data_IF_802713735327
#
_entry.id   IF_802713735327
#
_cell.length_a   1.000
_cell.length_b   1.000
_cell.length_c   1.000
_cell.angle_alpha   90.00
_cell.angle_beta   90.00
_cell.angle_gamma   90.00
#
_symmetry.space_group_name_H-M   'P 1'
#
loop_
_entity.id
_entity.type
_entity.pdbx_description
1 polymer ?
#
# COMPACT_ATOMS: atom_id res chain seq x y z
N UNK A 1 51.26 14.19 -6.66
CA UNK A 1 50.19 12.67 -6.42
C UNK A 1 49.65 13.05 -5.68
N UNK A 2 50.20 13.69 -4.16
CA UNK A 2 49.71 13.68 -3.13
C UNK A 2 48.16 14.58 -3.07
N UNK A 3 48.50 15.56 -3.95
CA UNK A 3 47.51 16.89 -3.83
C UNK A 3 45.73 16.41 -4.74
N UNK A 4 46.60 15.61 -6.14
CA UNK A 4 45.27 14.67 -6.59
C UNK A 4 44.40 13.47 -6.00
N UNK A 5 45.04 13.30 -5.25
CA UNK A 5 44.53 12.26 -4.36
C UNK A 5 43.52 12.73 -3.22
N UNK A 6 44.11 13.59 -2.75
CA UNK A 6 43.46 14.67 -1.55
C UNK A 6 41.42 15.31 -1.93
N UNK A 7 42.17 15.52 -3.33
CA UNK A 7 40.80 16.53 -4.25
C UNK A 7 39.93 15.32 -4.44
N UNK A 8 40.54 13.97 -5.04
CA UNK A 8 39.31 12.95 -5.37
C UNK A 8 38.42 12.22 -3.81
N UNK A 9 38.98 12.27 -2.66
CA UNK A 9 38.76 11.99 -2.01
C UNK A 9 37.43 13.10 -1.30
N UNK A 10 37.89 14.33 -0.96
CA UNK A 10 36.59 15.11 -0.84
C UNK A 10 35.91 15.50 -1.46
N UNK A 11 35.94 15.34 -3.49
CA UNK A 11 34.83 15.33 -4.09
C UNK A 11 33.86 13.94 -4.00
N UNK A 12 34.34 12.80 -3.48
CA UNK A 12 33.78 12.10 -3.45
C UNK A 12 32.98 11.63 -2.08
N UNK A 13 33.34 12.45 -1.07
CA UNK A 13 32.45 13.03 0.18
C UNK A 13 31.11 13.75 0.18
N UNK A 14 31.72 15.01 -0.98
CA UNK A 14 30.27 15.41 -1.36
C UNK A 14 29.00 15.04 -2.20
N UNK A 15 29.70 14.50 -2.90
CA UNK A 15 28.66 13.63 -3.84
C UNK A 15 27.76 12.25 -3.12
N UNK A 16 28.46 11.68 -2.25
CA UNK A 16 27.74 11.01 -1.15
C UNK A 16 26.62 11.92 -0.63
N UNK A 17 27.02 12.72 0.18
CA UNK A 17 26.72 13.97 0.99
C UNK A 17 25.19 14.20 0.15
N UNK A 18 25.75 15.10 -0.94
CA UNK A 18 24.52 15.66 -1.96
C UNK A 18 23.74 14.23 -2.46
N UNK A 19 24.13 12.98 -2.59
CA UNK A 19 23.44 12.02 -2.71
C UNK A 19 22.34 11.61 -1.91
N UNK A 20 22.66 11.48 -0.62
CA UNK A 20 21.79 11.32 0.52
C UNK A 20 21.03 12.38 0.61
N UNK A 21 21.50 13.96 1.11
CA UNK A 21 20.48 14.96 1.47
C UNK A 21 19.20 15.37 -0.10
N UNK A 22 19.61 14.79 -1.74
CA UNK A 22 18.85 14.53 -2.26
C UNK A 22 17.52 13.76 -2.17
N UNK A 23 18.09 12.28 -1.81
CA UNK A 23 17.12 11.11 -1.31
C UNK A 23 16.39 11.75 -0.18
N UNK A 24 16.83 12.35 0.87
CA UNK A 24 16.00 12.90 1.90
C UNK A 24 15.08 14.39 1.54
N UNK A 25 16.02 14.98 0.67
CA UNK A 25 14.69 16.33 0.24
C UNK A 25 13.71 15.31 -0.44
N UNK A 26 13.78 14.71 -1.21
CA UNK A 26 12.88 13.76 -2.16
C UNK A 26 11.97 13.05 -1.33
N UNK A 27 12.60 12.29 -0.22
CA UNK A 27 11.51 11.86 0.62
C UNK A 27 11.02 12.94 1.58
N UNK A 28 11.10 14.13 1.78
CA UNK A 28 10.67 15.06 2.69
C UNK A 28 9.50 15.90 1.37
N UNK A 29 10.04 15.91 0.31
CA UNK A 29 9.03 16.46 -0.62
C UNK A 29 7.89 15.71 -1.07
N UNK A 30 7.98 14.30 -0.96
CA UNK A 30 6.80 13.43 -1.06
C UNK A 30 6.48 14.07 0.08
N UNK A 31 7.16 13.61 1.60
CA UNK A 31 6.58 13.71 2.62
C UNK A 31 5.02 14.05 3.13
N UNK A 32 4.25 15.39 2.12
CA UNK A 32 3.85 16.62 2.57
C UNK A 32 4.16 17.17 3.98
N UNK A 33 4.57 18.59 3.99
CA UNK A 33 4.87 19.21 5.61
C UNK A 33 3.62 18.40 6.01
N UNK A 34 4.78 17.57 6.60
CA UNK A 34 3.66 16.76 8.44
C UNK A 34 3.57 17.84 9.31
N UNK A 35 4.23 19.05 9.11
CA UNK A 35 4.05 20.28 10.26
C UNK A 35 2.32 20.61 10.40
N UNK A 36 1.81 19.99 10.35
CA UNK A 36 0.31 20.77 10.53
C UNK A 36 0.44 19.64 12.13
N UNK A 37 -0.55 19.98 12.91
CA UNK A 37 -1.18 19.83 14.16
C UNK A 37 -2.28 18.59 13.44
N UNK A 38 -2.07 17.02 14.03
CA UNK A 38 -2.94 16.03 13.40
C UNK A 38 -4.01 16.48 13.96
N UNK A 39 -4.79 16.37 12.57
CA UNK A 39 -6.53 17.22 12.50
C UNK A 39 -7.08 15.07 12.56
N UNK A 40 -7.77 15.29 14.02
CA UNK A 40 -8.99 13.62 13.97
C UNK A 40 -9.93 13.58 12.91
N UNK A 41 -9.77 12.39 12.54
CA UNK A 41 -10.87 12.35 11.13
C UNK A 41 -12.59 12.52 11.33
N UNK A 42 -12.83 12.70 12.23
CA UNK A 42 -14.03 13.56 13.09
C UNK A 42 -13.68 15.42 12.87
N UNK A 43 -12.84 16.19 12.70
CA UNK A 43 -13.02 17.21 12.42
C UNK A 43 -12.44 17.60 11.24
N UNK A 44 -12.62 16.76 9.96
CA UNK A 44 -11.88 16.75 8.48
C UNK A 44 -13.33 17.52 8.37
N UNK A 45 -12.21 18.31 6.83
CA UNK A 45 -13.65 19.32 6.29
C UNK A 45 -13.76 18.71 4.59
N UNK A 46 -15.37 19.03 3.97
CA UNK A 46 -15.12 18.45 2.87
C UNK A 46 -14.56 19.36 1.94
N UNK A 47 -13.89 18.35 0.85
CA UNK A 47 -13.05 19.32 -0.72
C UNK A 47 -12.09 19.30 -0.42
N UNK A 48 -11.09 19.13 1.64
CA UNK A 48 -9.88 19.13 1.38
C UNK A 48 -9.21 17.38 1.10
N UNK A 49 -7.92 18.25 0.61
CA UNK A 49 -7.10 17.22 0.40
C UNK A 49 -6.43 16.95 2.29
N UNK A 50 -6.37 15.35 2.28
CA UNK A 50 -5.45 15.07 3.69
C UNK A 50 -4.62 13.64 3.35
N UNK A 51 -3.83 13.62 4.66
CA UNK A 51 -3.44 12.35 4.51
C UNK A 51 -3.96 11.86 5.67
N UNK A 52 -4.58 10.62 5.55
CA UNK A 52 -5.57 9.96 7.08
C UNK A 52 -4.06 8.45 7.32
N UNK A 53 -4.06 8.53 8.33
CA UNK A 53 -3.08 7.02 8.93
C UNK A 53 -4.46 6.67 10.17
N UNK A 54 -4.82 5.67 9.66
CA UNK A 54 -5.51 4.47 10.82
C UNK A 54 -5.45 3.35 10.53
N UNK A 55 -6.24 2.59 11.01
CA UNK A 55 -6.90 1.07 11.32
C UNK A 55 -7.29 0.62 10.05
N UNK A 56 -6.88 -0.39 9.17
CA UNK A 56 -8.28 -0.71 8.26
C UNK A 56 -9.47 -1.80 9.10
N UNK A 57 -10.56 -1.66 8.72
CA UNK A 57 -11.59 -2.29 9.10
C UNK A 57 -12.09 -2.55 7.91
N UNK A 58 -12.52 -3.89 7.46
CA UNK A 58 -12.78 -4.44 6.25
C UNK A 58 -14.31 -4.11 6.24
N UNK A 59 -15.11 -3.93 5.03
CA UNK A 59 -16.17 -4.06 4.42
C UNK A 59 -16.91 -4.98 4.67
N UNK A 60 -17.71 -5.53 4.68
CA UNK A 60 -18.95 -6.45 4.47
C UNK A 60 -18.09 -7.64 3.14
N UNK A 61 -18.05 -6.95 2.28
CA UNK A 61 -17.74 -7.61 1.19
C UNK A 61 -16.40 -7.54 0.83
N UNK A 62 -15.46 -8.63 1.96
CA UNK A 62 -13.93 -8.44 1.82
C UNK A 62 -13.23 -9.15 0.63
N UNK A 63 -12.35 -9.46 -0.11
CA UNK A 63 -11.56 -10.30 -0.54
C UNK A 63 -11.18 -11.34 0.19
N UNK A 64 -10.46 -12.08 -0.55
CA UNK A 64 -9.46 -13.50 0.00
C UNK A 64 -7.82 -13.20 -0.71
N UNK A 65 -6.73 -13.43 -0.15
CA UNK A 65 -5.99 -12.91 -0.59
C UNK A 65 -5.46 -14.43 -1.38
N UNK A 66 -4.65 -14.34 -2.58
CA UNK A 66 -4.88 -15.95 -3.92
C UNK A 66 -3.28 -17.03 -2.95
N UNK A 67 -2.92 -16.51 -2.68
CA UNK A 67 -2.18 -17.33 -1.82
C UNK A 67 -2.35 -17.45 -0.73
N UNK A 68 -2.58 -16.51 0.46
CA UNK A 68 -2.68 -16.58 2.30
C UNK A 68 -3.75 -17.22 2.32
N UNK A 69 -4.91 -16.84 1.56
CA UNK A 69 -6.17 -17.57 1.62
C UNK A 69 -6.86 -16.34 2.87
N UNK A 70 -6.11 -15.15 3.37
CA UNK A 70 -6.10 -13.70 4.45
C UNK A 70 -7.49 -12.95 3.99
N UNK A 71 -8.47 -12.64 4.87
CA UNK A 71 -9.42 -12.28 4.73
C UNK A 71 -8.83 -10.93 4.48
N UNK A 72 -8.64 -10.35 3.27
CA UNK A 72 -8.20 -8.64 3.25
C UNK A 72 -8.84 -7.57 2.14
N UNK A 73 -8.92 -6.41 2.31
CA UNK A 73 -9.46 -4.98 1.65
C UNK A 73 -8.74 -5.13 -0.36
N UNK A 74 -7.33 -5.50 -0.12
CA UNK A 74 -6.69 -5.58 -1.36
C UNK A 74 -5.59 -6.63 -0.81
N UNK A 75 -4.83 -6.95 -2.00
CA UNK A 75 -3.91 -7.42 -2.50
C UNK A 75 -2.79 -7.18 -3.53
N UNK A 76 -1.78 -7.52 -3.66
CA UNK A 76 -0.33 -7.36 -4.44
C UNK A 76 -0.19 -8.34 -4.73
N UNK A 77 0.24 -9.21 -6.17
CA UNK A 77 0.76 -10.37 -6.00
C UNK A 77 1.80 -10.39 -7.06
N UNK A 78 2.89 -10.58 -7.20
CA UNK A 78 4.31 -10.46 -7.88
C UNK A 78 5.00 -11.49 -8.05
N UNK A 79 4.73 -12.39 -9.35
CA UNK A 79 5.72 -13.10 -9.70
C UNK A 79 7.24 -12.88 -10.44
N UNK A 80 8.14 -13.18 -9.86
CA UNK A 80 9.67 -13.02 -10.58
C UNK A 80 10.26 -14.39 -10.67
N UNK A 81 10.85 -14.66 -11.44
CA UNK A 81 12.07 -15.53 -11.96
C UNK A 81 13.29 -15.05 -11.41
N UNK A 82 13.87 -15.74 -11.22
CA UNK A 82 15.68 -15.74 -11.50
C UNK A 82 16.27 -15.83 -12.58
N UNK A 83 16.86 -14.79 -12.94
CA UNK A 83 17.92 -14.72 -14.05
C UNK A 83 19.28 -14.07 -13.57
N UNK A 84 20.08 -14.86 -13.76
CA UNK A 84 21.67 -14.94 -13.48
C UNK A 84 21.47 -14.45 -11.51
N UNK A 85 21.57 -13.40 -11.91
CA UNK A 85 22.31 -12.68 -10.32
C UNK A 85 20.66 -11.82 -10.10
N UNK A 86 19.73 -11.51 -11.13
CA UNK A 86 18.91 -10.43 -10.34
C UNK A 86 17.37 -11.70 -10.45
N UNK A 87 16.34 -10.58 -10.11
CA UNK A 87 15.18 -11.56 -9.92
C UNK A 87 13.98 -10.56 -11.52
N UNK A 88 13.66 -10.67 -12.34
CA UNK A 88 13.23 -10.06 -13.20
C UNK A 88 11.78 -10.83 -12.83
N UNK A 89 10.29 -9.15 -12.91
CA UNK A 89 9.20 -9.81 -12.96
C UNK A 89 8.50 -10.48 -14.29
N UNK A 90 7.64 -11.14 -14.01
CA UNK A 90 7.01 -12.09 -14.79
C UNK A 90 5.69 -11.45 -14.72
N UNK A 91 5.22 -11.89 -13.66
CA UNK A 91 3.32 -10.91 -13.73
C UNK A 91 3.21 -10.64 -12.52
N UNK A 92 2.62 -9.83 -12.57
CA UNK A 92 1.68 -8.75 -11.24
C UNK A 92 0.68 -8.58 -11.10
N UNK A 93 -0.01 -9.45 -9.98
CA UNK A 93 -1.46 -9.58 -10.06
C UNK A 93 -1.97 -8.55 -8.84
N UNK A 94 -3.35 -7.57 -9.28
CA UNK A 94 -3.79 -6.99 -8.08
C UNK A 94 -5.15 -6.68 -8.01
N UNK A 95 -5.84 -6.65 -6.89
CA UNK A 95 -7.25 -6.56 -6.93
C UNK A 95 -7.47 -5.56 -5.64
N UNK A 96 -8.55 -4.91 -5.77
CA UNK A 96 -8.58 -3.88 -4.07
C UNK A 96 -10.26 -3.93 -4.53
N UNK A 97 -10.57 -4.00 -3.04
CA UNK A 97 -11.93 -3.63 -2.98
C UNK A 97 -12.11 -2.20 -1.78
N UNK A 98 -13.30 -1.68 -1.49
CA UNK A 98 -13.20 -0.43 -0.33
C UNK A 98 -13.42 -0.89 0.85
N UNK A 99 -13.04 -0.12 1.82
CA UNK A 99 -12.52 -0.49 2.99
C UNK A 99 -12.64 1.10 4.67
N UNK A 100 -13.28 0.73 5.16
CA UNK A 100 -12.75 1.52 6.46
C UNK A 100 -11.59 2.09 6.85
N UNK A 101 -11.13 3.02 7.23
CA UNK A 101 -10.17 3.39 8.11
C UNK A 101 -10.53 4.23 9.22
N UNK A 102 -10.11 3.60 10.26
CA UNK A 102 -10.50 4.08 11.60
C UNK A 102 -9.32 4.57 12.07
N UNK A 103 -9.00 5.91 12.57
CA UNK A 103 -8.22 6.73 13.75
C UNK A 103 -8.02 6.48 15.03
N UNK A 104 -9.45 6.15 15.35
CA UNK A 104 -9.63 6.12 17.11
C UNK A 104 -10.89 7.40 17.26
N UNK A 105 -11.02 8.19 16.52
CA UNK A 105 -11.53 9.23 16.34
C UNK A 105 -12.77 9.42 15.42
N UNK A 106 -13.14 8.65 14.59
CA UNK A 106 -13.77 8.44 13.53
C UNK A 106 -13.42 7.02 12.35
N UNK A 107 -14.13 7.38 11.37
CA UNK A 107 -14.35 6.28 10.21
C UNK A 107 -14.50 7.58 9.17
N UNK A 108 -13.56 6.80 7.80
CA UNK A 108 -13.57 6.98 6.70
C UNK A 108 -13.41 6.09 6.02
N UNK A 109 -14.58 6.20 4.69
CA UNK A 109 -14.64 4.89 3.68
C UNK A 109 -13.90 4.94 2.78
N UNK A 110 -12.52 4.12 2.22
CA UNK A 110 -11.66 4.30 0.87
C UNK A 110 -11.88 3.12 -0.49
N UNK A 111 -12.64 3.96 -1.31
CA UNK A 111 -12.99 2.87 -2.02
C UNK A 111 -11.41 2.80 -2.90
N UNK A 112 -11.59 1.76 -3.18
CA UNK A 112 -10.60 0.92 -3.98
C UNK A 112 -10.48 0.03 -5.29
N UNK A 113 -11.64 0.55 -6.05
CA UNK A 113 -12.65 0.00 -7.00
C UNK A 113 -12.00 0.88 -8.11
N UNK A 114 -11.49 2.17 -8.06
CA UNK A 114 -11.52 3.08 -9.13
C UNK A 114 -10.12 2.57 -9.94
N UNK A 115 -10.11 2.81 -11.02
CA UNK A 115 -9.02 2.83 -11.89
C UNK A 115 -7.94 3.56 -11.79
N UNK A 116 -8.30 4.27 -11.01
CA UNK A 116 -7.41 5.77 -10.77
C UNK A 116 -6.56 5.49 -9.28
N UNK A 117 -6.98 4.42 -8.62
CA UNK A 117 -6.51 4.55 -7.09
C UNK A 117 -4.90 3.88 -7.63
N UNK A 118 -3.58 4.06 -6.93
CA UNK A 118 -2.46 3.81 -6.95
C UNK A 118 -2.14 3.08 -5.40
N UNK A 119 -2.41 1.56 -5.31
CA UNK A 119 -1.88 0.62 -4.38
C UNK A 119 -0.83 0.68 -4.62
N UNK A 120 0.41 1.05 -3.47
CA UNK A 120 1.51 0.42 -3.00
C UNK A 120 1.79 0.11 -1.57
N UNK A 121 1.38 -1.37 -1.78
CA UNK A 121 1.55 -2.34 -0.69
C UNK A 121 3.70 -2.76 -0.86
N UNK A 122 4.25 -2.66 0.49
CA UNK A 122 4.95 -3.27 1.14
C UNK A 122 4.71 -4.75 1.32
N UNK A 123 5.73 -5.33 0.75
CA UNK A 123 5.82 -6.68 0.48
C UNK A 123 5.87 -7.66 2.13
N UNK A 124 4.20 -7.92 2.05
CA UNK A 124 3.92 -8.39 3.56
C UNK A 124 4.70 -10.05 3.79
N UNK A 125 4.67 -10.95 2.83
CA UNK A 125 4.62 -11.70 2.85
C UNK A 125 5.66 -12.50 1.42
N UNK A 126 6.90 -13.25 1.70
CA UNK A 126 7.38 -13.60 0.51
C UNK A 126 7.47 -15.56 0.62
N UNK A 127 7.01 -15.60 -0.49
CA UNK A 127 6.58 -17.57 -0.33
C UNK A 127 7.64 -18.03 -1.77
N UNK A 128 8.13 -19.27 -1.18
CA UNK A 128 8.66 -19.77 -2.12
C UNK A 128 7.99 -21.04 -2.63
N UNK A 129 8.91 -22.04 -3.16
CA UNK A 129 8.02 -23.31 -3.53
C UNK A 129 8.01 -24.62 -2.58
N UNK A 130 9.09 -24.39 -1.53
CA UNK A 130 9.65 -25.16 -0.42
C UNK A 130 8.16 -25.18 0.75
N UNK A 131 7.34 -24.05 0.66
CA UNK A 131 6.26 -24.29 1.60
C UNK A 131 5.61 -26.01 1.49
N UNK A 132 5.10 -26.02 3.07
CA UNK A 132 4.22 -26.94 2.59
C UNK A 132 2.76 -26.46 3.26
N UNK A 133 1.53 -27.64 3.15
CA UNK A 133 0.60 -27.15 3.75
C UNK A 133 -0.61 -26.73 2.40
N UNK A 134 -1.31 -26.09 3.35
CA UNK A 134 -2.59 -25.17 2.06
C UNK A 134 -1.75 -24.05 1.23
N UNK A 135 -0.87 -23.39 1.71
CA UNK A 135 -0.39 -22.60 0.88
C UNK A 135 0.48 -23.01 0.14
N UNK A 136 0.56 -24.21 -0.17
CA UNK A 136 1.50 -24.63 -1.15
C UNK A 136 0.96 -25.39 -2.45
N UNK A 137 -0.90 -25.83 -2.30
CA UNK A 137 -1.50 -25.98 -3.30
C UNK A 137 -2.19 -24.50 -3.71
N UNK A 138 -2.28 -23.62 -2.83
CA UNK A 138 -2.65 -21.95 -3.37
C UNK A 138 -1.65 -22.00 -4.31
N UNK A 139 -0.18 -21.71 -3.84
CA UNK A 139 0.71 -21.64 -4.59
C UNK A 139 0.88 -22.26 -6.07
N UNK A 140 0.67 -23.42 -6.02
CA UNK A 140 0.78 -24.16 -7.36
C UNK A 140 -0.20 -24.20 -8.41
N UNK A 141 -1.51 -23.48 -7.54
CA UNK A 141 -2.55 -23.25 -8.64
C UNK A 141 -2.20 -22.23 -9.65
N UNK A 142 -1.86 -21.15 -8.75
CA UNK A 142 -1.47 -19.76 -9.16
C UNK A 142 -0.21 -20.10 -10.03
N UNK A 143 0.73 -20.58 -9.95
CA UNK A 143 1.76 -20.44 -10.44
C UNK A 143 1.73 -21.48 -11.84
N UNK A 144 0.54 -22.31 -11.76
CA UNK A 144 0.96 -23.14 -12.89
C UNK A 144 1.33 -23.03 -14.18
N UNK A 145 0.65 -21.91 -14.69
CA UNK A 145 0.90 -21.51 -16.33
C UNK A 145 2.33 -21.00 -16.44
N UNK A 146 2.56 -19.95 -14.82
CA UNK A 146 4.42 -19.78 -14.87
C UNK A 146 5.13 -20.52 -15.06
N UNK A 147 4.67 -22.27 -14.26
CA UNK A 147 5.85 -23.33 -14.28
C UNK A 147 5.63 -23.37 -15.80
N UNK A 148 4.55 -23.97 -16.47
CA UNK A 148 4.82 -24.41 -17.74
C UNK A 148 5.66 -23.56 -18.93
N UNK A 149 5.16 -22.59 -18.53
CA UNK A 149 5.91 -21.99 -20.02
C UNK A 149 7.27 -21.87 -19.34
N UNK A 150 8.16 -21.94 -17.86
CA UNK A 150 9.37 -21.51 -17.14
C UNK A 150 9.81 -23.09 -16.18
N UNK A 151 9.65 -24.53 -16.75
CA UNK A 151 10.04 -25.11 -16.32
C UNK A 151 11.49 -25.25 -15.64
N UNK A 152 12.13 -24.89 -15.78
CA UNK A 152 13.81 -24.84 -15.32
C UNK A 152 14.50 -23.62 -14.08
N UNK A 153 13.22 -23.32 -14.40
CA UNK A 153 13.52 -21.21 -13.52
C UNK A 153 12.93 -21.65 -11.91
N UNK A 154 13.85 -21.10 -11.13
CA UNK A 154 13.41 -20.38 -9.98
C UNK A 154 12.44 -19.40 -10.09
N UNK A 155 11.35 -19.86 -9.46
CA UNK A 155 10.24 -18.91 -9.02
C UNK A 155 10.45 -18.05 -8.13
N UNK A 156 9.19 -17.18 -7.79
CA UNK A 156 9.53 -16.83 -6.78
C UNK A 156 8.29 -16.26 -6.23
N UNK A 157 7.52 -16.13 -5.99
CA UNK A 157 5.74 -15.66 -5.68
C UNK A 157 6.14 -14.66 -4.00
N UNK A 158 6.03 -13.19 -4.44
CA UNK A 158 5.93 -12.22 -3.39
C UNK A 158 4.30 -11.42 -2.91
N UNK A 159 3.61 -11.77 -2.37
CA UNK A 159 2.16 -11.48 -1.93
C UNK A 159 2.18 -10.65 -0.67
N UNK A 160 1.60 -9.31 -1.32
CA UNK A 160 1.33 -8.28 -0.11
C UNK A 160 -0.40 -8.19 0.05
N UNK A 161 -0.91 -7.67 1.02
CA UNK A 161 -2.12 -7.35 1.55
C UNK A 161 -2.44 -6.64 2.18
N UNK A 162 -3.92 -5.92 2.47
CA UNK A 162 -4.37 -5.06 3.30
C UNK A 162 -5.29 -5.66 3.81
N UNK A 163 -4.69 -5.89 4.81
CA UNK A 163 -5.43 -7.25 5.92
C UNK A 163 -6.46 -6.08 7.13
N UNK A 164 -7.33 -6.53 7.93
CA UNK A 164 -8.18 -6.24 8.67
C UNK A 164 -7.32 -6.04 9.92
N UNK A 165 -7.19 -4.68 10.62
CA UNK A 165 -5.81 -4.58 11.71
C UNK A 165 -4.78 -3.74 11.26
N UNK A 166 -4.73 -3.81 10.09
CA UNK A 166 -3.31 -3.02 9.15
C UNK A 166 -3.67 -1.94 9.32
N UNK A 167 -2.16 -1.01 9.64
CA UNK A 167 -2.16 0.36 9.72
C UNK A 167 -1.82 1.08 8.41
N UNK A 168 -2.86 1.88 7.69
CA UNK A 168 -2.47 2.09 6.13
C UNK A 168 -2.24 3.93 6.38
N UNK A 169 -1.26 4.27 5.93
CA UNK A 169 -1.62 6.12 5.09
C UNK A 169 -2.28 5.75 3.90
N UNK A 170 -3.02 6.90 4.05
CA UNK A 170 -3.94 7.08 2.63
C UNK A 170 -3.77 8.22 2.33
N UNK A 171 -4.09 8.97 0.94
CA UNK A 171 -4.02 10.37 0.54
C UNK A 171 -4.98 10.48 -0.46
N UNK A 172 -6.07 11.33 -0.06
CA UNK A 172 -6.83 11.89 -1.02
C UNK A 172 -7.30 12.89 -0.70
N UNK A 173 -8.41 13.27 -1.48
CA UNK A 173 -9.81 14.57 -1.41
C UNK A 173 -10.70 13.68 -0.44
N UNK A 174 -10.84 14.62 0.61
CA UNK A 174 -12.11 14.18 1.88
C UNK A 174 -13.48 14.20 0.79
N UNK A 175 -14.40 13.85 1.01
CA UNK A 175 -15.94 13.82 0.74
C UNK A 175 -17.07 13.64 1.50
N UNK A 176 -18.15 14.60 2.02
CA UNK A 176 -19.38 13.75 2.59
C UNK A 176 -19.84 13.07 1.49
N UNK A 177 -20.28 12.13 1.94
CA UNK A 177 -21.16 10.98 1.17
C UNK A 177 -22.17 10.40 2.05
N UNK A 178 -23.47 10.28 2.23
CA UNK A 178 -24.62 9.49 2.67
C UNK A 178 -23.89 7.94 3.21
N UNK A 179 -23.89 7.67 4.07
CA UNK A 179 -23.32 6.25 4.75
C UNK A 179 -24.21 5.12 3.80
N UNK A 180 -23.18 4.51 2.87
CA UNK A 180 -23.92 3.40 2.41
C UNK A 180 -24.06 2.14 2.80
N UNK A 181 -23.85 1.80 4.48
CA UNK A 181 -23.72 0.46 4.97
C UNK A 181 -25.32 0.45 5.01
N UNK A 182 -25.56 -1.05 4.72
CA UNK A 182 -26.94 -1.44 5.13
C UNK A 182 -27.25 -1.22 6.72
N UNK A 183 -28.03 -0.34 7.42
CA UNK A 183 -28.77 0.29 8.37
C UNK A 183 -28.19 -1.21 9.60
N UNK A 184 -26.87 -0.70 10.26
CA UNK A 184 -26.99 -1.25 12.01
C UNK A 184 -27.99 -0.98 12.79
N UNK A 185 -28.97 -0.80 12.71
CA UNK A 185 -30.72 -0.30 13.77
C UNK A 185 -30.34 -0.09 14.84
N UNK A 186 -29.39 -0.26 15.72
CA UNK A 186 -29.50 0.10 16.89
C UNK A 186 -28.59 1.67 17.06
N UNK A 187 -27.83 2.15 16.09
CA UNK A 187 -27.11 4.05 16.63
C UNK A 187 -27.73 4.56 15.32
N UNK A 188 -29.47 4.40 15.16
CA UNK A 188 -30.28 5.31 14.29
C UNK A 188 -30.05 6.71 13.95
N UNK A 189 -29.41 7.91 15.34
CA UNK A 189 -29.87 8.95 15.39
C UNK A 189 -28.55 9.66 15.03
N UNK A 190 -27.19 8.69 14.71
CA UNK A 190 -26.02 9.98 14.91
C UNK A 190 -24.96 9.86 13.93
N UNK A 191 -25.06 8.81 12.71
CA UNK A 191 -24.58 9.56 11.65
C UNK A 191 -24.91 9.54 10.01
N UNK A 192 -25.72 10.25 9.55
CA UNK A 192 -26.14 10.75 8.46
C UNK A 192 -25.52 10.55 7.53
N UNK A 193 -24.17 10.67 7.60
CA UNK A 193 -22.62 11.01 6.10
C UNK A 193 -21.39 10.07 6.62
N UNK A 194 -20.83 9.21 5.84
CA UNK A 194 -19.72 8.82 5.95
C UNK A 194 -18.95 9.76 5.14
N UNK A 195 -17.37 10.11 5.82
CA UNK A 195 -16.36 10.54 4.96
C UNK A 195 -15.88 9.58 3.95
N UNK A 196 -16.26 10.04 2.45
CA UNK A 196 -15.56 9.07 1.59
C UNK A 196 -14.00 9.52 0.97
N UNK A 197 -13.25 8.80 1.07
CA UNK A 197 -11.65 9.18 0.53
C UNK A 197 -11.45 9.22 -1.08
N UNK A 198 -11.90 10.73 -1.61
CA UNK A 198 -11.87 10.22 -3.67
C UNK A 198 -10.54 11.03 -3.79
N UNK A 199 -10.05 10.07 -5.00
CA UNK A 199 -8.52 9.91 -5.77
C UNK A 199 -8.42 12.12 -5.86
N UNK A 200 -7.20 12.27 -5.59
CA UNK A 200 -7.14 13.79 -5.61
C UNK A 200 -6.69 13.46 -7.03
N UNK A 201 -6.24 14.45 -7.38
CA UNK A 201 -5.24 14.93 -8.99
C UNK A 201 -4.61 14.10 -9.36
N UNK A 202 -3.29 13.81 -8.28
CA UNK A 202 -2.63 12.92 -8.73
C UNK A 202 -2.61 11.32 -8.56
N UNK A 203 -3.88 11.31 -7.89
CA UNK A 203 -5.21 10.00 -7.44
C UNK A 203 -4.89 9.52 -5.91
N UNK A 204 -5.66 8.56 -5.97
CA UNK A 204 -5.69 7.62 -5.00
C UNK A 204 -4.34 6.99 -4.07
N UNK A 205 -3.54 7.57 -3.20
CA UNK A 205 -2.51 6.84 -3.18
C UNK A 205 -2.75 6.17 -1.56
N UNK A 206 -2.48 4.54 -1.45
CA UNK A 206 -2.29 4.16 -0.50
C UNK A 206 -1.10 2.75 0.30
N UNK A 207 -0.92 3.02 1.26
CA UNK A 207 0.53 2.36 1.38
C UNK A 207 0.58 2.02 2.74
N UNK A 208 1.14 0.68 3.45
CA UNK A 208 1.27 0.27 4.23
C UNK A 208 2.83 0.52 4.99
N UNK A 209 3.75 1.51 4.81
CA UNK A 209 4.84 2.51 5.50
C UNK A 209 4.29 3.97 5.19
N UNK A 210 3.58 3.92 6.71
CA UNK A 210 3.63 5.65 6.91
C UNK A 210 4.30 6.84 6.43
N UNK A 211 5.94 6.32 6.24
CA UNK A 211 6.61 7.29 5.26
C UNK A 211 6.22 7.47 4.00
N UNK A 212 5.92 5.97 3.48
CA UNK A 212 6.24 6.03 1.80
C UNK A 212 5.15 6.99 1.18
N UNK A 213 3.93 7.37 2.18
CA UNK A 213 3.07 8.30 1.38
C UNK A 213 2.88 9.77 2.26
N UNK A 214 4.39 9.93 2.24
CA UNK A 214 4.86 11.36 1.98
C UNK A 214 4.71 11.91 0.95
#
# INVERSE_FOLDING_TARGET
MAATAAALFVAFWICVGLSIAWVDYRAYRRAGPLHGRPTPIAELEDGREAKLVGTVRLAEQGLKAPVSGRPCAGWVMRVARRSWLRWKPLKTDRRATGFYLDDGTGEVFVPLDDANVRVSLVTGARYTTRRRGKIRRALRAVLGEVRQAHPRARIRCDEGAIVEGTRVAVYGRVRRRPDARPEKVEAYRTRPYAYVLEAADEGLHLSDDRAALG
#
